data_IF_957331429736
#
_entry.id   IF_957331429736
#
_cell.length_a   1.000
_cell.length_b   1.000
_cell.length_c   1.000
_cell.angle_alpha   90.00
_cell.angle_beta   90.00
_cell.angle_gamma   90.00
#
_symmetry.space_group_name_H-M   'P 1'
#
loop_
_entity.id
_entity.type
_entity.pdbx_description
1 polymer ?
#
# COMPACT_ATOMS: atom_id res chain seq x y z
N UNK A 1 28.55 13.49 3.32
CA UNK A 1 27.69 13.96 1.67
C UNK A 1 27.84 12.89 0.76
N UNK A 2 28.74 12.19 0.50
CA UNK A 2 28.84 11.31 -0.72
C UNK A 2 28.04 9.66 -0.08
N UNK A 3 27.80 9.31 0.88
CA UNK A 3 26.90 8.04 1.38
C UNK A 3 25.62 8.73 1.29
N UNK A 4 24.94 9.92 1.42
CA UNK A 4 23.78 10.61 0.98
C UNK A 4 23.34 10.67 -0.30
N UNK A 5 24.29 11.36 -0.84
CA UNK A 5 24.37 11.07 -2.49
C UNK A 5 23.75 9.50 -2.82
N UNK A 6 24.19 8.93 -2.57
CA UNK A 6 24.88 7.61 -3.06
C UNK A 6 23.27 6.68 -2.68
N UNK A 7 22.71 6.82 -1.39
CA UNK A 7 21.70 6.47 -0.74
C UNK A 7 20.19 6.90 -1.39
N UNK A 8 20.43 8.46 -1.84
CA UNK A 8 19.49 9.40 -2.74
C UNK A 8 19.37 8.18 -4.03
N UNK A 9 20.37 8.06 -4.78
CA UNK A 9 20.42 7.53 -6.29
C UNK A 9 20.04 6.21 -5.76
N UNK A 10 20.03 5.60 -4.79
CA UNK A 10 19.98 4.35 -4.97
C UNK A 10 18.01 4.54 -4.60
N UNK A 11 17.84 4.95 -3.50
CA UNK A 11 16.17 4.99 -3.46
C UNK A 11 15.73 5.94 -4.94
N UNK A 12 15.94 6.69 -5.39
CA UNK A 12 15.34 6.80 -6.73
C UNK A 12 15.39 5.92 -7.96
N UNK A 13 16.88 5.37 -8.02
CA UNK A 13 16.52 4.53 -9.06
C UNK A 13 15.94 2.77 -8.59
N UNK A 14 15.56 2.61 -7.92
CA UNK A 14 14.45 1.77 -7.19
C UNK A 14 12.72 2.15 -7.25
N UNK A 15 13.18 3.39 -7.05
CA UNK A 15 11.33 3.47 -7.54
C UNK A 15 11.01 4.21 -9.20
N UNK A 16 11.93 4.79 -9.56
CA UNK A 16 12.27 5.17 -11.13
C UNK A 16 11.30 3.86 -11.95
N UNK A 17 11.36 2.83 -11.79
CA UNK A 17 10.46 2.05 -12.90
C UNK A 17 8.80 2.25 -12.45
N UNK A 18 8.81 2.66 -11.01
CA UNK A 18 6.67 2.84 -10.71
C UNK A 18 6.83 4.42 -11.64
N UNK A 19 7.37 5.51 -11.19
CA UNK A 19 7.29 6.59 -11.33
C UNK A 19 7.36 6.36 -13.32
N UNK A 20 7.84 5.95 -13.87
CA UNK A 20 8.36 5.38 -15.45
C UNK A 20 6.63 4.41 -15.79
N UNK A 21 6.32 3.50 -15.24
CA UNK A 21 4.69 3.04 -15.22
C UNK A 21 3.41 4.36 -15.10
N UNK A 22 3.87 4.90 -13.98
CA UNK A 22 2.48 6.40 -13.70
C UNK A 22 2.49 7.00 -15.31
N UNK A 23 3.79 7.55 -15.24
CA UNK A 23 4.07 7.99 -16.57
C UNK A 23 3.38 7.82 -17.94
N UNK A 24 3.93 6.32 -17.97
CA UNK A 24 3.11 5.73 -19.76
C UNK A 24 1.96 5.82 -19.41
N UNK A 25 1.08 4.95 -18.34
CA UNK A 25 0.05 4.92 -18.13
C UNK A 25 -0.51 6.46 -18.00
N UNK A 26 -0.54 7.42 -17.40
CA UNK A 26 -0.77 8.91 -18.18
C UNK A 26 -0.64 9.24 -19.82
N UNK A 27 0.55 9.05 -20.18
CA UNK A 27 0.23 9.17 -21.07
C UNK A 27 -0.78 8.46 -22.13
N UNK A 28 -0.99 6.84 -21.81
CA UNK A 28 -1.32 5.97 -22.72
C UNK A 28 -2.84 6.62 -22.60
N UNK A 29 -3.80 6.82 -20.93
CA UNK A 29 -4.81 7.54 -20.78
C UNK A 29 -5.29 8.82 -21.75
N UNK A 30 -3.99 9.65 -21.98
CA UNK A 30 -4.39 11.23 -22.63
C UNK A 30 -4.51 10.56 -24.23
N UNK A 31 -3.73 9.73 -24.82
CA UNK A 31 -3.25 9.38 -26.03
C UNK A 31 -4.43 8.13 -26.99
N UNK A 32 -4.98 7.23 -25.98
CA UNK A 32 -5.64 5.67 -26.04
C UNK A 32 -6.95 6.37 -26.57
N UNK A 33 -7.64 7.27 -25.88
CA UNK A 33 -9.10 7.06 -25.89
C UNK A 33 -9.74 5.97 -25.46
N UNK A 34 -8.97 4.86 -24.83
CA UNK A 34 -9.67 3.89 -24.84
C UNK A 34 -9.83 3.42 -23.19
N UNK A 35 -11.07 2.54 -22.42
CA UNK A 35 -10.63 2.59 -21.00
C UNK A 35 -9.91 1.33 -20.73
N UNK A 36 -8.75 1.84 -20.37
CA UNK A 36 -7.69 1.01 -20.30
C UNK A 36 -7.80 0.78 -18.82
N UNK A 37 -8.73 1.77 -18.02
CA UNK A 37 -8.61 1.19 -16.21
C UNK A 37 -9.79 0.42 -15.88
N UNK A 38 -10.60 -0.03 -16.75
CA UNK A 38 -11.43 -1.24 -16.73
C UNK A 38 -10.75 -2.46 -16.82
N UNK A 39 -10.02 -2.05 -17.79
CA UNK A 39 -9.45 -4.05 -18.55
C UNK A 39 -8.08 -3.98 -17.06
N UNK A 40 -7.25 -3.32 -16.79
CA UNK A 40 -6.39 -3.59 -16.27
C UNK A 40 -6.29 -3.53 -14.54
N UNK A 41 -7.15 -2.92 -14.11
CA UNK A 41 -8.28 -2.66 -12.91
C UNK A 41 -9.02 -4.47 -12.99
N UNK A 42 -9.52 -4.89 -13.61
CA UNK A 42 -9.80 -6.42 -13.31
C UNK A 42 -8.72 -7.28 -13.65
N UNK A 43 -7.89 -7.31 -14.54
CA UNK A 43 -6.52 -7.99 -14.23
C UNK A 43 -6.17 -8.23 -12.87
N UNK A 44 -5.83 -6.56 -12.49
CA UNK A 44 -5.08 -6.60 -11.36
C UNK A 44 -5.82 -7.46 -9.97
N UNK A 45 -7.15 -6.99 -9.84
CA UNK A 45 -8.28 -7.12 -9.31
C UNK A 45 -8.36 -8.89 -8.90
N UNK A 46 -8.89 -9.58 -10.19
CA UNK A 46 -8.94 -11.19 -10.61
C UNK A 46 -8.04 -11.86 -10.67
N UNK A 47 -6.65 -11.39 -10.98
CA UNK A 47 -5.80 -12.27 -11.36
C UNK A 47 -4.47 -12.16 -10.60
N UNK A 48 -3.80 -10.95 -11.00
CA UNK A 48 -2.89 -10.36 -10.31
C UNK A 48 -2.66 -10.50 -8.57
N UNK A 49 -2.88 -9.47 -8.21
CA UNK A 49 -3.32 -9.33 -6.86
C UNK A 49 -3.50 -10.56 -5.93
N UNK A 50 -4.65 -11.47 -6.08
CA UNK A 50 -5.08 -12.86 -5.86
C UNK A 50 -4.12 -13.94 -5.45
N UNK A 51 -2.99 -14.03 -7.02
CA UNK A 51 -1.83 -14.80 -7.10
C UNK A 51 -1.04 -14.31 -6.73
N UNK A 52 -0.29 -13.05 -5.96
CA UNK A 52 0.86 -12.50 -5.37
C UNK A 52 0.14 -12.49 -3.92
N UNK A 53 -1.00 -12.63 -3.24
CA UNK A 53 -1.91 -12.47 -2.16
C UNK A 53 -1.26 -14.35 -1.36
N UNK A 54 -1.59 -15.43 -2.51
CA UNK A 54 -1.72 -16.87 -2.47
C UNK A 54 -0.55 -16.77 -2.29
N UNK A 55 0.90 -16.46 -2.87
CA UNK A 55 2.10 -16.31 -2.98
C UNK A 55 2.36 -16.25 -1.55
N UNK A 56 2.51 -15.14 -0.82
CA UNK A 56 2.87 -14.13 0.26
C UNK A 56 2.16 -15.18 1.55
N UNK A 57 0.59 -15.70 1.67
CA UNK A 57 0.19 -16.56 2.49
C UNK A 57 0.92 -18.03 2.24
N UNK A 58 0.79 -18.07 1.30
CA UNK A 58 1.59 -19.61 0.75
C UNK A 58 3.22 -19.37 2.05
N UNK A 59 3.69 -18.38 1.88
CA UNK A 59 4.95 -18.24 2.55
C UNK A 59 5.12 -18.00 4.24
N UNK A 60 3.87 -17.33 4.26
CA UNK A 60 4.04 -17.66 5.49
C UNK A 60 4.18 -18.04 6.92
N UNK A 61 5.30 -17.88 7.71
CA UNK A 61 5.43 -18.71 9.25
C UNK A 61 5.00 -18.10 10.36
N UNK A 62 4.00 -18.86 10.89
CA UNK A 62 3.61 -18.48 12.20
C UNK A 62 4.16 -18.57 13.44
N UNK A 63 5.45 -17.98 13.11
CA UNK A 63 6.10 -17.77 14.69
C UNK A 63 6.53 -16.32 14.81
N UNK A 64 7.48 -16.12 14.85
CA UNK A 64 7.51 -14.67 15.30
C UNK A 64 7.20 -13.60 14.61
N UNK A 65 6.82 -13.83 13.45
CA UNK A 65 6.22 -13.31 12.27
C UNK A 65 5.00 -12.25 12.42
N UNK A 66 3.85 -13.12 13.16
CA UNK A 66 2.50 -12.67 13.57
C UNK A 66 2.27 -11.27 14.27
N UNK A 67 3.59 -11.04 14.79
CA UNK A 67 3.33 -9.63 15.69
C UNK A 67 3.46 -8.61 15.05
N UNK A 68 4.31 -8.49 13.53
CA UNK A 68 4.60 -7.75 12.66
C UNK A 68 2.93 -7.83 12.06
N UNK A 69 2.41 -8.65 11.63
CA UNK A 69 0.74 -8.86 10.98
C UNK A 69 -0.08 -8.48 12.00
N UNK A 70 -0.29 -8.33 12.84
CA UNK A 70 -0.85 -7.76 14.13
C UNK A 70 -0.49 -6.01 14.31
N UNK A 71 0.64 -6.02 14.28
CA UNK A 71 1.05 -4.51 14.46
C UNK A 71 0.51 -3.49 13.41
N UNK A 72 0.71 -4.04 11.82
CA UNK A 72 0.50 -3.56 10.79
C UNK A 72 -1.33 -3.13 10.93
N UNK A 73 -2.09 -4.43 11.78
CA UNK A 73 -3.68 -4.32 11.06
C UNK A 73 -3.73 -3.12 12.29
N UNK A 74 -3.43 -3.38 13.75
CA UNK A 74 -3.31 -1.84 14.26
C UNK A 74 -2.73 -0.44 14.02
N UNK A 75 -2.20 -0.81 13.14
CA UNK A 75 -2.08 0.40 12.52
C UNK A 75 -3.05 1.21 11.38
N UNK A 76 -3.14 -0.08 10.93
CA UNK A 76 -4.32 0.83 10.11
C UNK A 76 -5.58 0.81 10.03
N UNK A 77 -5.95 0.36 11.60
CA UNK A 77 -6.69 0.40 12.71
C UNK A 77 -6.88 2.12 12.87
N UNK A 78 -5.76 2.38 13.48
CA UNK A 78 -5.98 3.64 14.34
C UNK A 78 -5.44 4.59 13.21
N UNK A 79 -5.38 4.65 11.62
CA UNK A 79 -5.11 5.45 10.66
C UNK A 79 -6.54 5.62 9.93
N UNK A 80 -7.86 4.77 10.36
CA UNK A 80 -9.28 4.91 10.28
C UNK A 80 -9.65 5.58 10.75
N UNK A 81 -9.36 5.57 12.45
CA UNK A 81 -9.77 6.64 13.44
C UNK A 81 -9.30 7.74 13.11
N UNK A 82 -7.65 8.29 13.06
CA UNK A 82 -7.32 9.17 12.15
C UNK A 82 -8.00 9.94 11.23
N UNK A 83 -8.78 8.87 10.22
CA UNK A 83 -8.81 9.36 9.20
C UNK A 83 -10.84 10.27 9.48
N UNK A 84 -11.30 9.31 10.95
CA UNK A 84 -12.19 9.62 11.19
C UNK A 84 -12.36 11.10 11.54
N UNK A 85 -11.25 11.49 12.22
CA UNK A 85 -11.09 13.07 12.94
C UNK A 85 -10.75 14.03 11.90
N UNK A 86 -10.03 13.40 11.05
CA UNK A 86 -8.59 14.16 10.21
C UNK A 86 -9.63 14.75 8.82
N UNK A 87 -10.44 13.70 8.45
CA UNK A 87 -11.16 14.39 7.14
C UNK A 87 -12.38 15.20 7.13
N UNK A 88 -13.08 14.66 8.00
CA UNK A 88 -14.32 15.99 7.94
C UNK A 88 -13.98 17.70 7.94
N UNK A 89 -12.75 17.59 8.77
CA UNK A 89 -11.77 19.04 8.88
C UNK A 89 -11.13 19.40 7.68
N UNK A 90 -11.06 18.80 6.54
CA UNK A 90 -10.15 18.86 5.35
C UNK A 90 -11.08 19.36 3.96
N UNK A 91 -10.84 20.62 3.58
CA UNK A 91 -11.30 21.10 2.50
C UNK A 91 -11.10 20.14 0.69
N UNK A 92 -11.51 18.94 1.07
CA UNK A 92 -11.06 18.62 -0.31
C UNK A 92 -12.51 17.92 -1.00
N UNK A 93 -12.13 17.79 -2.45
CA UNK A 93 -13.35 16.86 -2.78
C UNK A 93 -13.03 15.71 -3.25
N UNK A 94 -12.19 14.90 -2.38
CA UNK A 94 -12.14 13.53 -2.06
C UNK A 94 -13.22 12.74 -1.48
N UNK A 95 -13.82 11.76 -2.10
CA UNK A 95 -15.14 11.09 -1.09
C UNK A 95 -14.65 10.65 0.31
N UNK A 96 -15.24 10.50 1.12
CA UNK A 96 -15.10 10.39 2.82
C UNK A 96 -14.45 9.00 2.75
N UNK A 97 -15.09 8.31 2.45
CA UNK A 97 -14.93 6.51 2.80
C UNK A 97 -13.53 6.55 2.10
N UNK A 98 -13.50 7.04 0.90
CA UNK A 98 -12.22 6.65 -0.40
C UNK A 98 -11.08 7.28 0.74
N UNK A 99 -11.45 8.41 1.18
CA UNK A 99 -10.15 9.00 1.99
C UNK A 99 -10.31 8.40 3.09
N UNK A 100 -10.91 7.71 4.12
CA UNK A 100 -10.85 6.61 4.99
C UNK A 100 -9.19 4.99 4.51
N UNK A 101 -10.19 4.86 3.54
CA UNK A 101 -9.32 3.73 2.88
C UNK A 101 -8.07 4.06 2.57
N UNK A 102 -7.58 5.35 1.58
CA UNK A 102 -6.25 5.79 1.77
C UNK A 102 -5.67 6.16 2.93
N UNK A 103 -6.04 6.59 4.17
CA UNK A 103 -5.42 6.63 5.42
C UNK A 103 -5.00 5.50 6.26
N UNK A 104 -5.66 4.28 5.43
CA UNK A 104 -5.56 3.27 6.44
C UNK A 104 -5.12 2.19 5.35
N UNK A 105 -4.77 2.15 4.18
CA UNK A 105 -4.24 0.97 3.47
C UNK A 105 -2.85 2.09 2.73
N UNK A 106 -1.68 1.58 2.88
CA UNK A 106 -0.01 1.71 3.14
C UNK A 106 0.52 1.01 2.20
N UNK A 107 1.53 1.66 0.89
CA UNK A 107 1.95 0.73 -0.14
C UNK A 107 3.35 -0.02 0.28
N UNK A 108 2.91 -0.98 1.13
CA UNK A 108 4.39 -1.52 1.79
C UNK A 108 5.42 -2.56 1.19
N UNK A 109 4.24 -3.23 0.08
CA UNK A 109 4.71 -4.14 -0.81
C UNK A 109 5.99 -3.42 -2.12
N UNK A 110 4.98 -2.31 -2.70
CA UNK A 110 6.20 -1.33 -3.93
C UNK A 110 7.17 -0.72 -3.41
N UNK A 111 6.83 -0.20 -2.39
CA UNK A 111 7.45 1.14 -1.77
C UNK A 111 7.85 1.11 -0.73
N UNK A 112 7.42 0.21 0.33
CA UNK A 112 8.37 -0.15 1.81
C UNK A 112 9.34 -1.33 1.59
N UNK A 113 9.00 -2.28 0.84
CA UNK A 113 10.17 -3.50 0.92
C UNK A 113 11.61 -2.46 -0.07
N UNK A 114 11.52 -2.17 -1.27
CA UNK A 114 12.75 -1.54 -1.57
C UNK A 114 13.31 -0.23 -1.03
N UNK A 115 12.70 0.44 -0.36
CA UNK A 115 13.13 1.58 0.66
C UNK A 115 13.68 0.93 1.83
N UNK A 116 13.06 -0.21 2.46
CA UNK A 116 13.75 -0.92 3.92
C UNK A 116 14.95 -1.43 3.38
N UNK A 117 14.73 -2.27 2.43
CA UNK A 117 15.97 -2.81 1.62
C UNK A 117 17.47 -1.88 1.47
N UNK A 118 16.75 -0.70 1.05
CA UNK A 118 17.83 0.60 0.68
C UNK A 118 18.05 1.29 2.17
N UNK A 119 17.37 0.89 3.19
CA UNK A 119 17.58 1.83 4.19
C UNK A 119 18.29 0.67 5.81
N UNK A 120 17.98 -0.47 4.95
CA UNK A 120 17.99 -1.29 6.71
C UNK A 120 18.63 -2.39 6.07
N UNK A 121 19.02 -2.53 4.97
CA UNK A 121 19.44 -3.60 4.34
C UNK A 121 18.70 -4.94 4.55
N UNK A 122 18.77 -6.73 3.83
CA UNK A 122 18.23 -7.57 3.84
C UNK A 122 17.19 -7.83 5.31
N UNK A 123 17.58 -7.33 6.39
CA UNK A 123 16.78 -7.88 7.42
C UNK A 123 16.18 -7.17 7.90
N UNK A 124 15.27 -6.52 7.51
CA UNK A 124 14.01 -5.89 6.95
C UNK A 124 12.82 -6.22 6.30
N UNK A 125 13.48 -7.38 5.34
CA UNK A 125 12.45 -8.04 4.70
C UNK A 125 11.52 -8.64 5.16
N UNK A 126 11.98 -9.45 6.09
CA UNK A 126 10.79 -10.49 6.54
C UNK A 126 9.70 -9.22 7.59
N UNK A 127 10.04 -8.19 8.65
CA UNK A 127 9.37 -7.61 8.68
C UNK A 127 8.29 -6.63 8.21
N UNK A 128 8.87 -6.04 6.60
CA UNK A 128 8.15 -5.76 6.15
C UNK A 128 7.23 -6.66 4.97
N UNK A 129 7.43 -7.99 4.96
CA UNK A 129 6.69 -9.01 4.31
C UNK A 129 5.65 -8.85 5.32
N UNK A 130 5.61 -9.35 6.65
CA UNK A 130 4.53 -9.69 7.22
C UNK A 130 3.78 -8.29 7.83
N UNK A 131 4.33 -7.20 7.67
CA UNK A 131 3.85 -6.02 7.50
C UNK A 131 2.69 -5.72 6.51
N UNK A 132 3.11 -6.15 5.03
CA UNK A 132 2.61 -5.92 4.04
C UNK A 132 1.28 -7.39 4.11
N UNK A 133 1.26 -8.31 4.87
CA UNK A 133 0.47 -9.49 4.73
C UNK A 133 -0.80 -8.72 5.62
N UNK A 134 -0.33 -7.88 6.98
CA UNK A 134 -0.95 -7.14 7.47
C UNK A 134 -2.31 -6.09 6.91
N UNK A 135 -1.12 -5.35 6.77
CA UNK A 135 -2.07 -4.47 5.45
C UNK A 135 -2.95 -4.68 4.44
N UNK A 136 -2.21 -5.59 3.59
CA UNK A 136 -3.34 -6.55 2.55
C UNK A 136 -4.42 -7.14 3.00
N UNK A 137 -4.31 -7.81 4.32
CA UNK A 137 -5.64 -8.63 5.30
C UNK A 137 -6.81 -7.02 5.46
N UNK A 138 -5.78 -5.97 5.57
CA UNK A 138 -7.10 -4.85 6.22
C UNK A 138 -7.17 -4.13 5.10
N UNK A 139 -6.45 -3.72 4.10
CA UNK A 139 -7.29 -3.40 3.34
C UNK A 139 -8.14 -4.21 2.16
N UNK A 140 -8.09 -5.14 2.12
CA UNK A 140 -9.28 -5.93 1.20
C UNK A 140 -10.21 -6.65 2.21
N UNK A 141 -10.33 -5.88 3.53
CA UNK A 141 -11.64 -5.94 4.32
C UNK A 141 -12.10 -4.70 4.53
N UNK A 142 -11.54 -4.19 5.64
CA UNK A 142 -11.90 -2.50 6.05
C UNK A 142 -11.66 -1.51 4.96
N UNK A 143 -10.59 -1.38 4.33
CA UNK A 143 -10.63 -0.59 3.18
C UNK A 143 -10.90 -0.21 2.01
N UNK A 144 -10.77 -2.01 1.70
CA UNK A 144 -12.29 -1.79 0.63
C UNK A 144 -13.83 -1.62 1.10
N UNK A 145 -14.21 -2.14 2.28
CA UNK A 145 -15.46 -1.72 2.60
C UNK A 145 -15.77 -0.22 2.76
N UNK A 146 -14.62 0.49 2.99
CA UNK A 146 -14.68 1.93 3.15
C UNK A 146 -15.10 2.44 1.74
N UNK A 147 -14.19 2.18 0.73
CA UNK A 147 -14.75 2.73 -0.61
C UNK A 147 -16.01 1.85 -1.02
N UNK A 148 -16.04 0.64 -0.93
CA UNK A 148 -17.59 0.35 -1.56
C UNK A 148 -18.94 1.07 -0.62
N UNK A 149 -18.16 1.56 0.72
CA UNK A 149 -19.36 2.28 1.19
C UNK A 149 -19.82 3.95 1.01
N UNK A 150 -18.84 4.15 -0.14
CA UNK A 150 -19.10 5.78 -0.30
C UNK A 150 -20.30 5.50 -1.57
N UNK A 151 -20.80 4.31 -2.25
CA UNK A 151 -21.86 3.99 -3.49
C UNK A 151 -22.83 2.86 -2.56
N UNK A 152 -22.60 1.76 -1.96
CA UNK A 152 -23.14 0.81 -1.98
C UNK A 152 -24.30 0.65 -0.03
N UNK A 153 -24.98 -0.08 0.09
CA UNK A 153 -25.28 -0.12 1.54
C UNK A 153 -24.61 -0.91 2.25
N UNK A 154 -24.67 -0.89 3.39
CA UNK A 154 -23.79 -1.87 4.15
C UNK A 154 -23.89 -2.90 3.89
N UNK A 155 -24.73 -3.68 3.83
CA UNK A 155 -25.27 -4.94 3.24
C UNK A 155 -24.40 -5.31 2.19
N UNK A 156 -24.86 -4.74 0.55
CA UNK A 156 -24.26 -5.17 -0.17
C UNK A 156 -22.47 -4.46 -0.03
N UNK A 157 -22.00 -3.78 1.01
CA UNK A 157 -20.68 -3.34 1.00
C UNK A 157 -19.92 -4.50 1.58
N UNK A 158 -20.98 -5.24 2.60
CA UNK A 158 -20.18 -6.66 3.14
C UNK A 158 -20.37 -7.16 2.15
N UNK A 159 -21.01 -7.85 1.51
CA UNK A 159 -21.10 -8.79 0.80
C UNK A 159 -19.89 -8.97 -0.31
N UNK A 160 -19.91 -7.58 -1.11
CA UNK A 160 -18.59 -7.27 -1.90
C UNK A 160 -17.24 -7.71 -1.49
N UNK A 161 -17.40 -7.20 -0.10
CA UNK A 161 -15.84 -7.42 0.73
C UNK A 161 -15.96 -9.14 0.74
N UNK A 162 -16.82 -9.94 1.38
CA UNK A 162 -16.63 -11.15 1.55
C UNK A 162 -16.51 -12.20 -0.07
N UNK A 163 -16.74 -11.44 -1.02
CA UNK A 163 -16.63 -12.01 -2.10
C UNK A 163 -15.19 -11.36 -3.49
N UNK A 164 -14.39 -11.04 -2.66
CA UNK A 164 -12.85 -10.21 -2.83
C UNK A 164 -11.97 -11.53 -3.01
N UNK A 165 -11.92 -12.09 -4.89
CA UNK A 165 -10.99 -12.75 -4.76
C UNK A 165 -9.56 -13.04 -4.24
N UNK A 166 -9.12 -11.60 -3.49
CA UNK A 166 -8.02 -12.17 -2.98
C UNK A 166 -8.14 -13.00 -1.63
N UNK A 167 -9.09 -12.36 -0.46
CA UNK A 167 -9.64 -13.28 0.67
C UNK A 167 -9.63 -14.73 0.00
N UNK A 168 -10.00 -15.05 -0.64
CA UNK A 168 -10.28 -16.59 -0.95
C UNK A 168 -8.60 -17.52 -1.70
N UNK A 169 -7.99 -16.02 -1.97
CA UNK A 169 -6.56 -16.80 -2.73
C UNK A 169 -5.54 -16.42 -1.52
N UNK A 170 -5.85 -15.87 -0.29
CA UNK A 170 -5.65 -15.66 0.92
C UNK A 170 -5.63 -17.05 1.64
N UNK A 171 -6.80 -17.39 1.89
CA UNK A 171 -7.43 -18.44 2.65
C UNK A 171 -7.20 -20.05 2.09
N UNK A 172 -6.63 -19.97 0.33
CA UNK A 172 -6.37 -21.12 -0.13
C UNK A 172 -5.05 -21.18 0.14
N UNK A 173 -4.06 -19.67 0.01
CA UNK A 173 -2.47 -19.96 0.53
C UNK A 173 -2.16 -20.47 1.87
N UNK A 174 -2.82 -20.23 3.11
CA UNK A 174 -2.94 -20.58 4.40
C UNK A 174 -3.09 -22.30 4.26
N UNK A 175 -4.50 -22.56 3.89
CA UNK A 175 -4.48 -24.10 3.43
C UNK A 175 -3.26 -24.40 2.51
N UNK A 176 -2.68 -24.45 1.93
CA UNK A 176 -1.70 -25.38 1.12
C UNK A 176 -0.24 -25.29 2.06
N UNK A 177 0.10 -23.77 2.50
CA UNK A 177 0.78 -23.72 3.40
C UNK A 177 0.51 -24.66 4.56
N UNK A 178 -0.48 -25.08 5.44
CA UNK A 178 -0.67 -25.88 6.67
C UNK A 178 -0.25 -27.70 6.19
N UNK A 179 -0.78 -27.42 4.41
CA UNK A 179 -0.60 -28.99 3.64
C UNK A 179 1.01 -29.15 3.66
N UNK A 180 1.78 -28.25 4.08
CA UNK A 180 3.43 -28.15 2.93
C UNK A 180 3.50 -28.26 1.96
N UNK A 181 2.78 -27.76 0.87
CA UNK A 181 2.80 -27.55 -0.14
C UNK A 181 3.69 -26.64 -0.88
N UNK A 182 4.15 -25.47 0.06
CA UNK A 182 5.64 -24.89 -0.07
C UNK A 182 6.51 -25.74 -0.46
N UNK A 183 6.71 -26.91 0.31
CA UNK A 183 8.25 -27.45 0.59
C UNK A 183 8.17 -28.70 -1.07
N UNK A 184 6.66 -28.94 -1.08
CA UNK A 184 6.50 -29.46 -2.68
C UNK A 184 6.74 -28.52 -4.11
N UNK A 185 6.84 -27.67 -3.91
CA UNK A 185 7.58 -26.61 -5.08
C UNK A 185 8.28 -27.57 -5.52
N UNK A 186 8.87 -27.49 -7.32
CA UNK A 186 9.78 -27.70 -7.55
C UNK A 186 11.08 -26.46 -7.53
N UNK A 187 12.56 -26.72 -7.53
CA UNK A 187 13.34 -25.74 -7.65
C UNK A 187 13.03 -25.05 -8.88
N UNK A 188 12.67 -23.91 -8.39
CA UNK A 188 12.54 -22.60 -9.61
C UNK A 188 11.00 -21.63 -9.44
N UNK A 189 10.07 -22.21 -9.13
CA UNK A 189 9.08 -22.14 -8.85
C UNK A 189 8.44 -20.56 -8.65
N UNK A 190 9.61 -20.12 -7.56
CA UNK A 190 9.79 -18.50 -7.70
C UNK A 190 9.62 -17.55 -8.56
N UNK A 191 9.89 -17.98 -9.72
CA UNK A 191 10.78 -17.27 -10.88
C UNK A 191 9.06 -16.81 -11.73
N UNK A 192 7.60 -17.38 -11.63
CA UNK A 192 6.74 -17.16 -12.21
C UNK A 192 6.36 -16.16 -10.88
N UNK A 193 6.11 -16.28 -9.82
CA UNK A 193 6.08 -15.49 -8.95
C UNK A 193 6.31 -14.14 -8.67
N UNK A 194 7.39 -14.29 -8.95
CA UNK A 194 8.27 -12.77 -9.54
C UNK A 194 7.96 -11.94 -10.66
N UNK A 195 7.53 -13.01 -11.53
CA UNK A 195 7.14 -12.19 -12.85
C UNK A 195 5.90 -11.47 -11.92
N UNK A 196 4.89 -12.57 -11.69
CA UNK A 196 3.20 -12.17 -11.80
C UNK A 196 3.90 -10.75 -10.35
N UNK A 197 4.92 -10.94 -9.43
CA UNK A 197 4.71 -9.54 -8.67
C UNK A 197 5.23 -8.29 -8.85
N UNK A 198 6.24 -8.28 -10.32
CA UNK A 198 6.97 -7.44 -11.30
C UNK A 198 5.39 -6.56 -12.09
N UNK A 199 4.57 -7.69 -12.35
CA UNK A 199 3.24 -7.13 -13.66
C UNK A 199 2.27 -6.78 -12.52
N UNK A 200 1.64 -7.54 -10.99
CA UNK A 200 0.62 -6.61 -10.27
C UNK A 200 0.95 -5.21 -9.96
N UNK A 201 2.84 -5.08 -9.64
CA UNK A 201 3.41 -3.79 -9.52
C UNK A 201 3.16 -2.72 -10.67
N UNK A 202 3.66 -3.62 -11.86
CA UNK A 202 4.15 -2.33 -12.82
C UNK A 202 2.51 -2.06 -13.58
N UNK A 203 1.46 -3.04 -13.52
CA UNK A 203 -0.39 -2.64 -13.71
C UNK A 203 -0.41 -1.95 -13.28
N UNK A 204 -0.11 -2.14 -11.15
CA UNK A 204 -0.76 -0.94 -10.35
C UNK A 204 -0.46 0.22 -10.64
N UNK A 205 0.36 0.87 -10.80
CA UNK A 205 1.28 1.94 -10.81
C UNK A 205 0.63 2.33 -12.13
N UNK A 206 0.92 1.96 -13.66
CA UNK A 206 0.18 2.38 -15.00
C UNK A 206 -1.61 2.26 -14.50
N UNK A 207 -2.13 1.95 -13.72
CA UNK A 207 -3.51 2.21 -13.76
C UNK A 207 -3.69 3.73 -12.39
N UNK A 208 -2.75 3.83 -11.84
CA UNK A 208 -2.63 5.24 -11.12
C UNK A 208 -2.19 5.80 -12.08
N UNK A 209 -1.56 5.98 -13.20
CA UNK A 209 -1.13 6.98 -14.10
C UNK A 209 -2.58 6.94 -15.07
N UNK A 210 -3.66 5.95 -15.13
CA UNK A 210 -4.37 6.53 -16.02
C UNK A 210 -5.35 6.69 -15.83
N UNK A 211 -5.73 6.63 -14.30
CA UNK A 211 -6.57 7.11 -13.36
C UNK A 211 -6.32 8.91 -13.23
N UNK A 212 -4.85 9.43 -12.82
CA UNK A 212 -4.12 10.78 -12.68
C UNK A 212 -4.28 11.49 -14.35
N UNK A 213 -4.72 10.45 -15.46
CA UNK A 213 -4.94 11.65 -16.79
C UNK A 213 -6.46 12.14 -16.71
N UNK A 214 -7.41 11.38 -16.22
CA UNK A 214 -8.75 12.48 -15.61
C UNK A 214 -9.20 13.19 -14.78
N UNK A 215 -7.49 13.46 -13.98
CA UNK A 215 -7.79 14.48 -13.35
C UNK A 215 -7.86 15.75 -13.79
N UNK A 216 -9.06 16.53 -13.39
CA UNK A 216 -8.89 17.84 -13.73
C UNK A 216 -7.91 18.61 -13.10
N UNK A 217 -6.14 18.85 -13.05
CA UNK A 217 -6.16 19.35 -12.47
C UNK A 217 -5.95 21.15 -12.19
N UNK A 218 -7.05 21.36 -11.15
CA UNK A 218 -7.06 22.49 -11.02
C UNK A 218 -6.70 22.97 -9.44
N UNK A 219 -6.08 24.52 -8.93
CA UNK A 219 -5.25 24.41 -7.98
C UNK A 219 -5.84 24.12 -6.71
N UNK A 220 -7.40 24.05 -6.85
CA UNK A 220 -8.35 23.87 -5.41
C UNK A 220 -8.31 22.28 -5.16
N UNK A 221 -8.62 21.44 -6.68
CA UNK A 221 -8.28 19.93 -6.19
C UNK A 221 -6.99 19.39 -5.73
N UNK A 222 -5.52 19.95 -5.89
CA UNK A 222 -4.69 19.91 -5.93
C UNK A 222 -4.46 20.26 -4.31
N UNK A 223 -4.70 21.40 -4.14
CA UNK A 223 -4.28 21.58 -2.79
C UNK A 223 -5.15 21.46 -1.55
N UNK A 224 -5.96 21.20 -1.94
CA UNK A 224 -7.43 20.39 -0.84
C UNK A 224 -7.10 18.71 -0.59
N UNK A 225 -6.29 18.07 -1.56
CA UNK A 225 -6.01 16.64 -1.67
C UNK A 225 -4.41 16.74 -0.96
N UNK A 226 -3.82 18.03 -1.26
CA UNK A 226 -1.85 17.39 -0.73
C UNK A 226 -2.48 18.05 0.92
N UNK A 227 -3.44 18.77 0.90
CA UNK A 227 -3.79 18.94 2.46
C UNK A 227 -4.22 17.79 3.48
N UNK A 228 -4.84 17.04 2.63
CA UNK A 228 -5.37 16.08 3.10
C UNK A 228 -4.25 14.30 3.13
N UNK A 229 -3.25 14.81 2.30
CA UNK A 229 -2.28 13.75 2.22
C UNK A 229 -0.60 14.16 3.21
N UNK A 230 -0.93 15.81 3.62
CA UNK A 230 0.07 15.73 4.85
C UNK A 230 -0.60 15.76 6.28
N UNK A 231 -1.53 16.02 6.15
CA UNK A 231 -2.33 15.47 7.39
C UNK A 231 -2.61 13.88 7.78
N UNK A 232 -2.81 13.07 6.48
CA UNK A 232 -2.36 11.40 6.56
C UNK A 232 -1.10 11.15 7.09
N UNK A 233 -0.46 12.24 6.26
CA UNK A 233 1.13 11.39 6.73
C UNK A 233 1.90 11.93 7.50
N UNK A 234 1.45 12.81 8.77
CA UNK A 234 1.41 13.92 10.05
C UNK A 234 0.91 12.77 10.99
N UNK A 235 -0.68 12.36 10.77
CA UNK A 235 -1.10 11.51 11.74
C UNK A 235 -0.53 9.97 11.59
N UNK A 236 -0.12 9.43 10.24
CA UNK A 236 0.70 8.22 10.38
C UNK A 236 2.09 7.75 10.87
N UNK A 237 2.74 9.07 10.94
CA UNK A 237 3.80 9.40 11.83
C UNK A 237 3.76 9.34 13.31
N UNK A 238 2.22 9.84 14.13
CA UNK A 238 1.91 9.95 15.00
C UNK A 238 1.34 8.24 15.50
N UNK A 239 0.52 7.84 14.55
CA UNK A 239 -0.05 6.31 14.79
C UNK A 239 1.23 5.20 14.61
N UNK A 240 2.25 5.27 13.55
CA UNK A 240 3.04 4.30 14.39
C UNK A 240 3.38 3.89 15.56
N UNK A 241 4.32 5.46 16.19
CA UNK A 241 4.79 5.63 17.05
C UNK A 241 3.78 5.50 18.75
N UNK A 242 2.45 5.80 18.39
CA UNK A 242 1.57 5.13 19.29
C UNK A 242 1.15 3.43 19.18
N UNK A 243 1.20 2.92 18.24
CA UNK A 243 1.09 0.92 18.34
C UNK A 243 2.45 0.76 18.65
N UNK A 244 3.53 1.23 18.29
CA UNK A 244 5.01 0.45 19.07
C UNK A 244 4.72 0.95 20.46
N UNK A 245 4.26 1.55 20.93
CA UNK A 245 3.79 2.08 22.55
C UNK A 245 2.71 1.17 23.06
N UNK A 246 1.90 0.92 22.22
CA UNK A 246 0.94 0.13 22.82
C UNK A 246 1.05 -1.34 22.70
N UNK A 247 2.04 -2.00 21.77
CA UNK A 247 2.57 -3.16 21.70
C UNK A 247 3.42 -3.20 23.33
N UNK A 248 4.15 -2.53 23.00
CA UNK A 248 5.00 -2.46 24.52
C UNK A 248 4.61 -2.41 25.49
N UNK A 249 3.34 -2.04 25.84
CA UNK A 249 2.44 -1.93 27.22
C UNK A 249 1.80 -2.83 27.58
N UNK A 250 1.20 -3.86 26.20
CA UNK A 250 0.72 -5.30 26.41
C UNK A 250 1.67 -6.40 26.57
N UNK A 251 3.11 -6.00 26.59
CA UNK A 251 3.92 -7.16 26.79
C UNK A 251 4.77 -7.63 25.58
N UNK A 252 4.26 -7.16 24.72
CA UNK A 252 5.01 -7.38 22.71
C UNK A 252 5.74 -6.63 22.53
N UNK A 253 6.67 -5.83 22.98
CA UNK A 253 7.50 -4.92 22.56
C UNK A 253 8.15 -5.26 21.28
N UNK A 254 8.25 -4.13 20.35
CA UNK A 254 8.87 -4.23 19.21
C UNK A 254 10.60 -4.52 19.69
N UNK A 255 11.09 -5.70 18.92
CA UNK A 255 12.45 -5.51 19.10
C UNK A 255 13.54 -4.23 18.66
N UNK A 256 14.26 -4.10 19.49
CA UNK A 256 15.41 -2.82 19.49
C UNK A 256 15.81 -3.01 18.00
N UNK A 257 16.50 -3.53 17.29
CA UNK A 257 16.77 -3.98 15.95
C UNK A 257 15.78 -3.93 14.89
N UNK A 258 14.54 -3.84 15.29
CA UNK A 258 13.31 -3.76 14.09
C UNK A 258 12.64 -2.62 14.49
N UNK A 259 12.91 -1.47 15.41
CA UNK A 259 12.27 -0.46 15.36
C UNK A 259 12.29 0.87 14.40
N UNK A 260 13.41 0.68 13.35
CA UNK A 260 13.47 1.42 12.24
C UNK A 260 12.60 1.12 11.17
N UNK A 261 12.73 -0.29 11.34
CA UNK A 261 11.87 -0.92 10.00
C UNK A 261 10.47 -0.80 10.50
N UNK A 262 9.85 -0.98 11.37
CA UNK A 262 8.85 -0.56 12.08
C UNK A 262 8.27 0.90 11.70
N UNK A 263 8.84 1.95 12.13
CA UNK A 263 8.82 3.01 12.07
C UNK A 263 8.69 3.67 10.76
N UNK A 264 9.70 2.92 9.82
CA UNK A 264 9.46 2.98 8.07
C UNK A 264 7.72 2.85 7.97
N UNK A 265 7.37 2.07 8.21
CA UNK A 265 5.97 2.16 8.15
C UNK A 265 4.67 3.49 7.99
N UNK A 266 5.02 4.36 9.15
CA UNK A 266 4.67 5.64 9.41
C UNK A 266 5.00 6.53 7.85
N UNK A 267 6.07 6.61 7.07
CA UNK A 267 6.15 7.31 6.23
C UNK A 267 6.03 6.61 4.70
N UNK A 268 5.38 5.68 4.65
CA UNK A 268 4.96 4.97 3.14
C UNK A 268 4.10 5.82 2.71
N UNK A 269 3.61 5.71 1.57
CA UNK A 269 2.57 6.56 0.83
C UNK A 269 1.20 5.46 0.81
N UNK A 270 0.13 5.64 0.12
CA UNK A 270 -1.29 5.10 0.03
C UNK A 270 -0.68 4.35 -0.90
N UNK A 271 -1.54 3.15 -0.90
CA UNK A 271 -1.11 1.86 -1.81
C UNK A 271 -1.98 2.10 -3.33
N UNK A 272 -1.59 1.83 -3.82
CA UNK A 272 -1.85 2.07 -5.33
C UNK A 272 -3.33 0.98 -5.83
N UNK A 273 -3.46 0.13 -4.72
CA UNK A 273 -4.51 -0.80 -4.90
C UNK A 273 -5.64 -0.31 -4.37
N UNK A 274 -6.04 1.16 -3.83
CA UNK A 274 -6.63 2.16 -3.90
C UNK A 274 -7.57 2.37 -5.05
N UNK A 275 -6.83 2.91 -6.35
CA UNK A 275 -6.99 3.42 -7.35
C UNK A 275 -8.03 2.29 -7.98
N UNK A 276 -7.33 0.75 -7.71
CA UNK A 276 -8.01 -0.63 -8.16
C UNK A 276 -9.32 -0.85 -7.77
N UNK A 277 -9.88 -0.22 -6.77
CA UNK A 277 -10.63 -0.32 -5.66
C UNK A 277 -11.87 0.54 -5.98
N UNK A 278 -11.40 1.81 -6.18
CA UNK A 278 -12.16 3.15 -7.13
C UNK A 278 -12.42 2.45 -8.03
N UNK A 279 -12.06 2.11 -9.07
CA UNK A 279 -12.18 1.28 -10.21
C UNK A 279 -13.22 0.51 -10.46
N UNK A 280 -12.93 -0.58 -9.61
CA UNK A 280 -13.43 -1.77 -9.61
C UNK A 280 -15.35 -1.47 -9.04
N UNK A 281 -15.29 -0.71 -7.95
CA UNK A 281 -16.28 -0.20 -7.28
C UNK A 281 -17.16 0.84 -7.91
N UNK A 282 -16.66 1.15 -9.20
CA UNK A 282 -17.23 2.59 -9.88
C UNK A 282 -17.07 3.75 -9.21
N UNK A 283 -16.21 3.93 -8.20
CA UNK A 283 -15.69 5.11 -7.10
C UNK A 283 -15.06 6.31 -8.07
N UNK A 284 -14.82 7.31 -7.42
CA UNK A 284 -13.81 8.17 -7.92
C UNK A 284 -12.18 7.74 -8.60
N UNK A 285 -12.18 6.85 -9.30
CA UNK A 285 -10.89 7.03 -9.78
C UNK A 285 -9.52 8.35 -9.99
N UNK A 286 -10.21 9.39 -10.38
CA UNK A 286 -9.17 10.14 -10.31
C UNK A 286 -8.97 11.04 -9.26
N UNK A 287 -10.10 10.88 -8.29
CA UNK A 287 -9.09 11.12 -6.79
C UNK A 287 -8.47 10.13 -5.94
N UNK A 288 -8.51 9.19 -6.00
CA UNK A 288 -7.86 7.78 -6.01
C UNK A 288 -6.52 8.05 -6.36
N UNK A 289 -6.56 8.06 -7.47
CA UNK A 289 -5.07 8.49 -8.07
C UNK A 289 -4.16 9.94 -7.79
N UNK A 290 -4.77 11.11 -7.61
CA UNK A 290 -4.22 11.93 -6.99
C UNK A 290 -3.96 12.00 -5.86
N UNK A 291 -4.52 11.15 -4.69
CA UNK A 291 -4.04 11.36 -3.54
C UNK A 291 -2.93 9.87 -3.50
N UNK A 292 -3.00 9.08 -4.56
CA UNK A 292 -1.54 7.91 -4.45
C UNK A 292 -0.33 8.84 -4.78
N UNK A 293 -0.57 9.73 -6.03
CA UNK A 293 0.21 10.49 -6.40
C UNK A 293 1.00 11.25 -5.59
N UNK A 294 0.14 11.97 -4.67
CA UNK A 294 1.21 12.73 -3.65
C UNK A 294 1.77 12.29 -2.70
N UNK A 295 1.11 11.52 -1.93
CA UNK A 295 1.37 10.84 -1.36
C UNK A 295 2.48 10.11 -1.65
N UNK A 296 2.55 9.60 -2.61
CA UNK A 296 3.79 9.09 -2.88
C UNK A 296 5.52 9.85 -2.86
N UNK A 297 4.98 11.27 -3.49
CA UNK A 297 5.64 12.37 -3.58
C UNK A 297 5.89 12.56 -2.37
N UNK A 298 5.35 13.16 -1.56
CA UNK A 298 5.65 12.97 0.00
C UNK A 298 6.20 12.57 0.81
N UNK A 299 6.41 11.44 0.43
CA UNK A 299 6.86 10.32 1.24
C UNK A 299 8.29 9.66 0.40
N UNK A 300 8.28 9.78 -0.80
CA UNK A 300 9.92 10.18 -1.08
C UNK A 300 10.30 10.87 -0.44
N UNK A 301 10.22 12.15 -0.37
CA UNK A 301 10.59 13.08 0.01
C UNK A 301 11.17 12.78 1.78
N UNK A 302 9.79 12.25 2.45
CA UNK A 302 9.85 12.41 3.67
C UNK A 302 11.36 11.33 4.31
N UNK A 303 11.03 9.90 3.31
CA UNK A 303 12.20 9.22 3.48
C UNK A 303 13.53 9.18 2.83
N UNK A 304 14.01 10.32 1.67
CA UNK A 304 14.80 10.54 1.98
C UNK A 304 15.52 11.42 2.90
N UNK A 305 14.84 12.74 3.01
CA UNK A 305 15.01 13.51 4.43
C UNK A 305 15.50 12.47 5.58
N UNK A 306 14.72 11.19 5.91
CA UNK A 306 14.92 10.30 7.20
C UNK A 306 16.12 9.77 6.84
N UNK A 307 16.54 9.57 6.13
CA UNK A 307 17.54 8.43 5.23
C UNK A 307 18.83 9.56 5.60
N UNK A 308 18.80 10.50 4.73
CA UNK A 308 19.91 11.40 5.33
C UNK A 308 20.07 11.90 6.81
N UNK A 309 19.08 11.87 7.86
CA UNK A 309 19.18 11.83 9.27
C UNK A 309 20.08 10.83 9.88
N UNK A 310 19.66 9.82 9.57
CA UNK A 310 20.20 8.26 10.06
C UNK A 310 21.30 7.91 9.46
N UNK A 311 21.99 8.29 8.05
CA UNK A 311 22.90 8.34 7.80
C UNK A 311 24.21 9.44 7.23
N UNK A 312 23.63 10.10 7.68
CA UNK A 312 24.74 11.55 7.47
C UNK A 312 24.98 12.23 9.19
N UNK A 313 24.49 11.69 9.94
CA UNK A 313 25.19 11.62 11.35
C UNK A 313 26.34 10.88 11.31
#
# INVERSE_FOLDING_TARGET
MYAAMHLAGDLVSRMLPAYGAIAAGFCVGRLSGRDWIRHLSSLLMYVLIPLVVFKNALALNFGAAIGNVALSMAFSTVMVLCAALIVPRCKTDVPRRLAFCAFSYTNIGWFGVPTGLALFGPDSLPILVMAYVGGLIFGNTVGFYCVARDRFSVRTSLWKVATTPALYAFGAGLAGQALGLRDLLPPGSEAPFRVVTLLMSGCGMMVVGLGASQVRFTAAAIRGTLNLVIWRHVASVGAIAAVIGLFALVGAPVATENLDTVRLLGLLPVAGNVVVFAAQLRSDVAAASLIVALSTAVSTLSVLCWGVFLHGA
#
